data_IF_456437726710
#
_entry.id   IF_456437726710
#
_cell.length_a   1.000
_cell.length_b   1.000
_cell.length_c   1.000
_cell.angle_alpha   90.00
_cell.angle_beta   90.00
_cell.angle_gamma   90.00
#
_symmetry.space_group_name_H-M   'P 1'
#
loop_
_entity.id
_entity.type
_entity.pdbx_description
1 polymer ?
#
# COMPACT_ATOMS: atom_id res chain seq x y z
N UNK A 1 44.76 -15.47 -21.51
CA UNK A 1 45.07 -14.93 -20.28
C UNK A 1 44.23 -13.44 -20.15
N UNK A 2 44.04 -12.89 -20.51
CA UNK A 2 43.32 -11.39 -20.48
C UNK A 2 42.14 -11.96 -20.08
N UNK A 3 41.25 -13.01 -20.66
CA UNK A 3 39.74 -12.75 -20.74
C UNK A 3 39.30 -13.58 -18.88
N UNK A 4 40.46 -14.42 -18.34
CA UNK A 4 40.15 -15.03 -17.27
C UNK A 4 40.00 -14.19 -15.87
N UNK A 5 40.93 -12.76 -15.85
CA UNK A 5 41.08 -12.22 -15.02
C UNK A 5 40.14 -10.62 -15.25
N UNK A 6 39.14 -10.61 -16.19
CA UNK A 6 38.37 -10.05 -16.15
C UNK A 6 36.95 -10.61 -15.99
N UNK A 7 36.73 -12.20 -15.76
CA UNK A 7 35.61 -12.40 -15.04
C UNK A 7 36.31 -12.47 -13.52
N UNK A 8 36.73 -12.70 -13.01
CA UNK A 8 37.09 -12.83 -11.32
C UNK A 8 36.83 -11.11 -10.86
N UNK A 9 37.40 -10.19 -11.81
CA UNK A 9 37.01 -8.93 -11.46
C UNK A 9 35.66 -8.61 -11.48
N UNK A 10 34.81 -8.76 -12.20
CA UNK A 10 33.18 -9.02 -12.12
C UNK A 10 32.52 -10.19 -11.55
N UNK A 11 33.12 -10.77 -11.09
CA UNK A 11 32.42 -11.71 -10.10
C UNK A 11 32.91 -11.35 -8.78
N UNK A 12 33.75 -10.75 -8.48
CA UNK A 12 33.93 -10.05 -7.09
C UNK A 12 33.34 -8.53 -7.25
N UNK A 13 33.11 -8.11 -8.15
CA UNK A 13 32.32 -6.59 -7.88
C UNK A 13 31.00 -7.32 -7.18
N UNK A 14 30.26 -7.92 -8.25
CA UNK A 14 29.28 -8.76 -8.29
C UNK A 14 29.09 -9.06 -6.30
N UNK A 15 30.14 -9.80 -6.01
CA UNK A 15 29.63 -10.13 -4.44
C UNK A 15 30.23 -9.34 -3.38
N UNK A 16 30.71 -7.67 -3.54
CA UNK A 16 30.73 -6.71 -3.44
C UNK A 16 29.93 -5.69 -3.13
N UNK A 17 28.94 -5.87 -3.99
CA UNK A 17 27.52 -5.31 -4.44
C UNK A 17 26.32 -6.02 -3.42
N UNK A 18 26.37 -7.08 -3.10
CA UNK A 18 25.62 -8.10 -2.46
C UNK A 18 25.85 -7.63 -0.38
N UNK A 19 26.89 -7.82 -0.18
CA UNK A 19 27.02 -7.25 1.33
C UNK A 19 27.24 -6.08 1.46
N UNK A 20 26.64 -5.16 1.20
CA UNK A 20 25.81 -3.67 2.27
C UNK A 20 24.88 -4.49 3.21
N UNK A 21 25.62 -4.17 3.99
CA UNK A 21 24.13 -4.40 5.67
C UNK A 21 23.30 -3.60 5.03
N UNK A 22 21.79 -3.97 4.72
CA UNK A 22 20.98 -3.13 4.93
C UNK A 22 20.27 -2.61 6.35
N UNK A 23 20.99 -1.77 6.35
CA UNK A 23 20.81 -0.40 7.62
C UNK A 23 18.96 -1.06 7.98
N UNK A 24 18.31 -1.80 8.57
CA UNK A 24 16.77 -1.95 8.82
C UNK A 24 16.32 -0.89 9.90
N UNK A 25 15.20 -0.18 9.64
CA UNK A 25 14.90 0.37 10.61
C UNK A 25 14.63 0.32 12.45
N UNK A 26 14.33 -1.55 12.37
CA UNK A 26 14.35 -2.75 13.33
C UNK A 26 15.46 -3.52 13.24
N UNK A 27 16.26 -3.64 14.29
CA UNK A 27 17.71 -4.12 14.06
C UNK A 27 17.35 -5.76 14.90
N UNK A 28 17.94 -6.69 13.90
CA UNK A 28 18.18 -8.29 14.77
C UNK A 28 19.52 -8.01 15.53
N UNK A 29 19.27 -8.73 16.68
CA UNK A 29 19.84 -8.29 18.07
C UNK A 29 18.83 -7.42 19.12
N UNK A 30 18.52 -7.14 18.51
CA UNK A 30 17.56 -6.31 19.55
C UNK A 30 16.18 -6.95 19.93
N UNK A 31 15.77 -7.30 21.16
CA UNK A 31 14.49 -7.48 21.55
C UNK A 31 13.43 -6.42 21.27
N UNK A 32 12.40 -6.55 20.48
CA UNK A 32 11.64 -5.85 19.85
C UNK A 32 9.97 -6.49 20.71
N UNK A 33 9.56 -5.94 21.60
CA UNK A 33 8.16 -6.50 22.43
C UNK A 33 7.22 -6.65 21.31
N UNK A 34 6.65 -6.70 20.26
CA UNK A 34 6.01 -6.70 19.65
C UNK A 34 6.24 -7.96 18.71
N UNK A 35 7.35 -8.13 18.11
CA UNK A 35 8.01 -8.90 17.00
C UNK A 35 7.80 -10.25 18.09
N UNK A 36 8.20 -10.45 19.02
CA UNK A 36 7.98 -11.33 20.56
C UNK A 36 6.93 -12.08 20.66
N UNK A 37 6.27 -10.74 20.67
CA UNK A 37 4.34 -11.39 20.69
C UNK A 37 3.97 -11.95 19.74
N UNK A 38 4.32 -11.70 18.65
CA UNK A 38 3.58 -11.59 17.27
C UNK A 38 4.34 -13.13 16.50
N UNK A 39 5.35 -13.70 17.22
CA UNK A 39 6.28 -15.17 16.88
C UNK A 39 6.95 -14.79 15.82
N UNK A 40 7.61 -13.45 15.46
CA UNK A 40 8.70 -13.01 14.46
C UNK A 40 10.32 -13.32 15.16
N UNK A 41 10.29 -12.65 16.41
CA UNK A 41 11.24 -12.48 16.92
C UNK A 41 11.46 -13.57 18.46
N UNK A 42 12.62 -13.88 18.68
CA UNK A 42 12.80 -14.71 20.27
C UNK A 42 13.09 -13.58 21.30
N UNK A 43 13.09 -14.26 22.23
CA UNK A 43 13.44 -12.97 23.46
C UNK A 43 14.73 -12.16 23.65
N UNK A 44 15.62 -13.06 23.11
CA UNK A 44 17.06 -12.61 22.54
C UNK A 44 17.46 -11.59 21.39
N UNK A 45 16.24 -11.31 20.82
CA UNK A 45 16.43 -10.27 19.78
C UNK A 45 16.33 -10.90 18.29
N UNK A 46 16.61 -12.04 18.43
CA UNK A 46 16.68 -13.14 17.13
C UNK A 46 15.79 -13.40 16.34
N UNK A 47 16.17 -13.59 15.06
CA UNK A 47 14.72 -13.06 13.85
C UNK A 47 14.36 -14.44 13.61
N UNK A 48 13.42 -15.52 13.67
CA UNK A 48 12.82 -16.95 13.59
C UNK A 48 12.90 -17.24 12.00
N UNK A 49 14.09 -17.36 11.41
CA UNK A 49 13.92 -18.08 9.69
C UNK A 49 13.03 -18.19 9.18
N UNK A 50 11.49 -19.33 9.42
CA UNK A 50 10.88 -18.87 8.61
C UNK A 50 9.72 -17.34 9.08
N UNK A 51 10.30 -16.30 9.80
CA UNK A 51 9.36 -15.07 9.74
C UNK A 51 10.53 -14.07 9.08
N UNK A 52 11.69 -14.44 8.47
CA UNK A 52 12.88 -13.30 8.25
C UNK A 52 11.95 -12.53 6.97
N UNK A 53 11.06 -13.22 6.13
CA UNK A 53 10.68 -12.60 5.07
C UNK A 53 9.41 -11.47 5.68
N UNK A 54 8.52 -11.93 6.70
CA UNK A 54 7.90 -10.95 7.26
C UNK A 54 9.02 -9.81 8.35
N UNK A 55 9.57 -10.24 8.70
CA UNK A 55 10.65 -8.89 9.07
C UNK A 55 11.04 -7.96 8.58
N UNK A 56 11.47 -8.62 7.14
CA UNK A 56 11.84 -7.59 5.73
C UNK A 56 11.34 -6.79 5.46
N UNK A 57 9.75 -7.24 5.28
CA UNK A 57 7.93 -6.87 4.78
C UNK A 57 7.96 -5.38 5.47
N UNK A 58 8.21 -5.70 7.39
CA UNK A 58 8.08 -4.69 8.40
C UNK A 58 8.60 -3.52 7.70
N UNK A 59 10.29 -3.66 8.03
CA UNK A 59 11.21 -2.72 7.72
C UNK A 59 11.02 -2.19 6.52
N UNK A 60 10.62 -2.93 5.20
CA UNK A 60 10.39 -2.27 4.06
C UNK A 60 9.05 -1.13 3.89
N UNK A 61 8.07 -1.37 5.35
CA UNK A 61 7.36 -0.84 5.20
C UNK A 61 7.17 0.53 6.08
N UNK A 62 8.11 0.49 6.89
CA UNK A 62 8.56 1.28 7.71
C UNK A 62 9.06 2.53 7.12
N UNK A 63 9.95 2.25 5.99
CA UNK A 63 11.29 3.43 4.95
C UNK A 63 9.79 4.11 4.65
N UNK A 64 8.50 3.01 3.58
CA UNK A 64 7.41 3.84 2.97
C UNK A 64 7.01 4.94 4.12
N UNK A 65 6.99 4.56 5.32
CA UNK A 65 6.03 5.53 6.10
C UNK A 65 7.26 6.76 6.29
N UNK A 66 8.27 6.14 6.48
CA UNK A 66 8.99 7.33 7.39
C UNK A 66 9.16 8.21 5.80
N UNK A 67 9.49 7.69 5.00
CA UNK A 67 9.93 8.60 3.69
C UNK A 67 8.52 9.28 3.70
N UNK A 68 7.45 8.76 3.72
CA UNK A 68 5.74 9.26 3.68
C UNK A 68 5.35 10.27 4.55
N UNK A 69 5.76 10.78 5.95
CA UNK A 69 5.98 11.40 6.80
C UNK A 69 6.94 12.50 6.79
N UNK A 70 8.25 12.30 6.19
CA UNK A 70 8.72 13.70 5.73
C UNK A 70 8.71 13.91 4.72
N UNK A 71 7.81 13.38 3.76
CA UNK A 71 7.39 14.35 2.66
C UNK A 71 6.23 15.63 3.51
N UNK A 72 6.08 14.85 3.33
CA UNK A 72 4.36 15.65 4.25
C UNK A 72 4.40 16.56 5.70
N UNK A 73 6.23 16.51 6.59
CA UNK A 73 6.31 17.12 7.32
C UNK A 73 6.73 18.44 6.38
N UNK A 74 7.54 18.51 5.56
CA UNK A 74 8.64 19.41 4.47
C UNK A 74 7.55 20.52 3.87
N UNK A 75 6.25 19.46 2.76
CA UNK A 75 5.17 20.06 2.55
C UNK A 75 4.24 20.99 3.76
N UNK A 76 4.82 21.11 4.56
CA UNK A 76 3.70 21.49 6.02
C UNK A 76 2.17 20.95 5.61
N UNK A 77 1.97 19.32 5.31
CA UNK A 77 0.60 19.21 5.17
C UNK A 77 0.29 18.37 6.61
N UNK A 78 1.14 17.95 7.73
CA UNK A 78 0.87 17.44 8.91
C UNK A 78 1.67 17.93 10.04
N UNK A 79 0.93 18.21 10.92
CA UNK A 79 1.62 18.77 12.11
C UNK A 79 2.58 18.44 13.20
N UNK A 80 2.36 18.16 14.41
CA UNK A 80 2.97 17.53 15.31
C UNK A 80 2.35 16.16 16.09
N UNK A 81 0.77 16.11 15.81
CA UNK A 81 0.29 15.03 15.94
C UNK A 81 -0.33 14.35 14.58
N UNK A 82 -0.41 13.02 14.51
CA UNK A 82 -0.13 12.47 13.52
C UNK A 82 -1.20 11.15 13.66
N UNK A 83 -2.52 11.46 12.63
CA UNK A 83 -3.68 10.34 12.76
C UNK A 83 -3.44 9.28 11.87
N UNK A 84 -3.31 7.76 12.27
CA UNK A 84 -3.22 7.11 10.99
C UNK A 84 -4.50 6.52 11.08
N UNK A 85 -4.75 5.56 9.81
CA UNK A 85 -5.88 4.13 10.04
C UNK A 85 -5.33 3.18 8.98
N UNK A 86 -5.44 1.98 9.48
CA UNK A 86 -4.99 0.48 8.66
C UNK A 86 -6.16 0.02 8.16
N UNK A 87 -6.46 0.01 7.08
CA UNK A 87 -8.17 -0.88 6.59
C UNK A 87 -7.68 -1.76 6.26
N UNK A 88 -8.39 -3.20 6.51
CA UNK A 88 -7.91 -4.07 6.01
C UNK A 88 -6.48 -4.63 6.95
N UNK A 89 -6.21 -4.39 8.21
CA UNK A 89 -5.64 -4.39 9.37
C UNK A 89 -4.80 -6.10 9.34
N UNK A 90 -5.70 -6.87 9.17
CA UNK A 90 -5.76 -8.42 9.85
C UNK A 90 -5.27 -8.30 10.84
N UNK A 91 -3.93 -9.44 10.98
CA UNK A 91 -3.24 -9.87 12.36
C UNK A 91 -2.30 -8.41 12.66
N UNK A 92 -2.58 -7.40 11.93
CA UNK A 92 -1.78 -6.29 12.35
C UNK A 92 0.00 -6.26 12.46
N UNK A 93 0.37 -7.14 11.93
CA UNK A 93 2.07 -7.15 12.28
C UNK A 93 2.07 -5.54 11.87
N UNK A 94 1.97 -5.00 10.82
CA UNK A 94 2.26 -3.52 10.44
C UNK A 94 1.65 -2.12 11.23
N UNK A 95 0.76 -2.46 12.00
CA UNK A 95 0.21 -1.49 12.38
C UNK A 95 0.73 -1.16 14.14
N UNK A 96 1.04 -2.76 14.13
CA UNK A 96 2.10 -2.42 15.74
C UNK A 96 3.30 -1.94 15.38
N UNK A 97 4.11 -2.21 14.08
CA UNK A 97 5.57 -1.81 13.75
C UNK A 97 5.41 -0.86 13.55
N UNK A 98 4.32 0.52 12.82
CA UNK A 98 4.03 1.56 12.83
C UNK A 98 3.64 2.32 13.92
N UNK A 99 3.16 1.71 15.55
CA UNK A 99 3.13 1.99 16.72
C UNK A 99 4.41 2.05 17.42
N UNK A 100 5.65 1.24 17.34
CA UNK A 100 6.43 1.16 17.83
C UNK A 100 7.49 2.20 17.67
N UNK A 101 7.20 2.12 15.96
CA UNK A 101 8.22 2.82 15.03
C UNK A 101 8.07 4.87 16.04
N UNK A 102 6.74 4.66 16.09
CA UNK A 102 6.42 6.36 16.26
C UNK A 102 6.72 6.51 17.49
N UNK A 103 6.61 5.63 18.69
CA UNK A 103 6.68 5.60 20.24
C UNK A 103 8.13 5.73 20.41
N UNK A 104 8.56 4.76 19.79
CA UNK A 104 10.01 4.13 20.31
C UNK A 104 11.07 4.86 19.66
N UNK A 105 11.42 5.11 18.26
CA UNK A 105 12.12 5.37 17.49
C UNK A 105 12.18 7.16 16.58
N UNK A 106 10.29 7.50 16.65
CA UNK A 106 10.47 8.44 16.56
C UNK A 106 10.17 9.99 17.55
N UNK A 107 9.68 9.42 18.33
CA UNK A 107 8.73 9.82 19.94
C UNK A 107 7.66 11.19 19.07
N UNK A 108 6.97 10.69 18.00
CA UNK A 108 5.62 11.60 17.82
C UNK A 108 4.33 11.28 18.38
N UNK A 109 3.73 12.64 18.57
CA UNK A 109 2.39 12.15 19.30
C UNK A 109 1.81 11.62 17.82
N UNK A 110 0.41 10.78 18.21
CA UNK A 110 0.34 9.98 17.47
C UNK A 110 -1.31 9.50 17.36
N UNK A 111 -2.03 9.15 16.92
CA UNK A 111 -3.41 8.12 16.81
C UNK A 111 -3.62 7.13 15.98
N UNK A 112 -3.56 5.96 16.12
CA UNK A 112 -3.34 4.67 15.30
C UNK A 112 -5.41 3.93 15.68
N UNK A 113 -6.05 3.85 14.21
CA UNK A 113 -6.75 2.91 14.36
C UNK A 113 -6.45 1.48 13.39
N UNK A 114 -6.64 0.16 13.30
CA UNK A 114 -6.92 -0.71 12.72
C UNK A 114 -8.15 -0.66 12.71
N UNK A 115 -8.74 -1.21 11.48
CA UNK A 115 -10.33 -1.96 10.60
C UNK A 115 -9.84 -3.19 10.47
N UNK A 116 -10.69 -3.94 10.71
CA UNK A 116 -11.01 -5.71 9.79
C UNK A 116 -12.26 -6.14 10.38
N UNK A 117 -12.68 -6.86 9.14
CA UNK A 117 -14.11 -7.30 9.47
C UNK A 117 -14.10 -8.76 10.45
N UNK A 118 -12.59 -9.15 10.89
CA UNK A 118 -12.62 -10.31 11.31
C UNK A 118 -12.67 -9.95 13.35
N UNK A 119 -13.58 -10.11 14.05
CA UNK A 119 -14.08 -9.60 15.02
C UNK A 119 -12.89 -10.76 15.80
N UNK A 120 -12.33 -11.54 15.92
CA UNK A 120 -11.98 -12.79 16.57
C UNK A 120 -10.58 -12.29 16.79
N UNK A 121 -10.16 -11.81 15.41
CA UNK A 121 -8.63 -11.00 14.80
C UNK A 121 -8.54 -9.35 15.54
N UNK A 122 -9.62 -9.12 15.51
CA UNK A 122 -9.56 -8.21 16.20
C UNK A 122 -9.60 -7.61 17.79
N UNK A 123 -10.15 -8.87 18.51
CA UNK A 123 -9.74 -8.78 20.03
C UNK A 123 -9.02 -9.28 20.43
N UNK A 124 -7.97 -10.33 19.61
CA UNK A 124 -6.77 -10.54 19.69
C UNK A 124 -5.41 -9.47 19.53
N UNK A 125 -5.89 -8.75 18.75
CA UNK A 125 -5.42 -7.77 18.40
C UNK A 125 -5.07 -6.44 19.58
N UNK A 126 -6.33 -6.36 20.17
CA UNK A 126 -7.05 -5.22 21.28
C UNK A 126 -6.19 -6.10 22.51
N UNK A 127 -6.43 -7.45 22.84
CA UNK A 127 -5.42 -8.07 23.87
C UNK A 127 -4.28 -7.89 23.87
N UNK A 128 -3.55 -8.11 22.76
CA UNK A 128 -2.12 -8.02 22.52
C UNK A 128 -1.25 -6.34 22.63
N UNK A 129 -2.16 -5.28 22.26
CA UNK A 129 -2.06 -3.81 22.20
C UNK A 129 -2.30 -3.79 23.75
N UNK A 130 -3.28 -4.26 24.51
CA UNK A 130 -3.35 -4.14 26.00
C UNK A 130 -1.65 -4.74 26.66
N UNK A 131 -1.51 -5.80 26.69
CA UNK A 131 -0.36 -6.25 27.18
C UNK A 131 0.87 -5.46 27.07
N UNK A 132 1.14 -5.35 25.32
CA UNK A 132 2.35 -4.33 25.64
C UNK A 132 2.19 -2.48 26.02
N UNK A 133 1.01 -2.68 26.54
CA UNK A 133 0.87 -0.94 26.52
C UNK A 133 0.77 -0.16 25.91
N UNK A 134 0.28 -0.41 24.83
CA UNK A 134 0.10 0.21 23.37
C UNK A 134 -1.00 1.16 23.63
N UNK A 135 -0.44 2.42 24.06
CA UNK A 135 -1.40 3.93 24.27
C UNK A 135 -1.78 4.71 22.55
N UNK A 136 -2.68 5.07 22.37
CA UNK A 136 -3.27 5.40 21.33
C UNK A 136 -3.38 4.36 19.89
N UNK A 137 -3.18 3.54 20.22
CA UNK A 137 -3.67 2.42 19.27
C UNK A 137 -5.25 1.57 19.80
N UNK A 138 -5.89 1.50 18.64
CA UNK A 138 -7.08 0.87 18.59
C UNK A 138 -7.35 0.06 17.62
N UNK A 139 -8.18 -1.48 18.09
CA UNK A 139 -8.61 -2.13 16.61
C UNK A 139 -10.08 -2.29 16.92
N UNK A 140 -10.60 -2.17 15.69
CA UNK A 140 -12.25 -2.11 15.44
C UNK A 140 -12.56 -3.09 14.58
N UNK A 141 -13.70 -3.33 14.85
CA UNK A 141 -14.38 -4.59 14.19
C UNK A 141 -15.07 -3.64 13.11
N UNK A 142 -15.60 -4.04 11.78
CA UNK A 142 -15.83 -2.99 11.00
C UNK A 142 -15.97 -3.55 9.60
N UNK A 143 -17.07 -2.56 8.46
CA UNK A 143 -16.75 -2.58 7.28
C UNK A 143 -15.92 -1.31 7.04
N UNK A 144 -15.13 -1.07 5.98
CA UNK A 144 -14.55 -0.14 5.37
C UNK A 144 -15.39 1.57 4.89
N UNK A 145 -16.70 0.46 4.27
CA UNK A 145 -18.18 1.56 3.86
C UNK A 145 -18.53 1.95 4.76
N UNK A 146 -18.70 1.76 6.00
CA UNK A 146 -19.38 1.77 7.26
C UNK A 146 -18.40 2.66 8.08
N UNK A 147 -17.03 2.69 8.40
CA UNK A 147 -15.95 3.63 9.34
C UNK A 147 -16.51 5.17 9.13
N UNK A 148 -16.89 6.11 10.07
CA UNK A 148 -17.41 7.38 10.52
C UNK A 148 -17.04 7.67 11.65
N UNK A 149 -15.89 6.97 12.50
CA UNK A 149 -15.15 7.16 13.87
C UNK A 149 -14.40 8.43 14.03
N UNK A 150 -13.49 9.02 12.61
CA UNK A 150 -12.43 10.04 12.93
C UNK A 150 -12.83 11.30 11.57
N UNK A 151 -12.49 12.17 12.25
CA UNK A 151 -12.49 13.12 10.68
C UNK A 151 -11.27 13.64 10.65
N UNK A 152 -11.15 14.27 9.12
CA UNK A 152 -9.71 14.34 9.09
C UNK A 152 -8.32 13.70 9.70
N UNK A 153 -7.80 12.40 8.79
CA UNK A 153 -6.81 11.42 9.38
C UNK A 153 -6.03 12.04 7.85
N UNK A 154 -4.50 11.74 9.06
CA UNK A 154 -3.43 12.00 8.16
C UNK A 154 -2.84 11.48 6.88
N UNK A 155 -2.70 10.30 7.78
CA UNK A 155 -2.16 8.82 6.53
C UNK A 155 -3.12 7.92 6.82
N UNK A 156 -3.58 7.37 5.62
CA UNK A 156 -4.17 6.09 5.73
C UNK A 156 -3.53 5.11 4.57
N UNK A 157 -3.43 3.46 5.39
CA UNK A 157 -2.98 2.83 4.51
C UNK A 157 -4.61 1.32 4.26
N UNK A 158 -3.75 0.79 3.27
CA UNK A 158 -4.99 -0.38 2.88
C UNK A 158 -3.67 -1.32 2.09
N UNK A 159 -3.01 -1.89 3.25
CA UNK A 159 -2.32 -3.21 2.59
C UNK A 159 -2.33 -4.42 2.49
N UNK A 160 -3.87 -4.99 2.89
CA UNK A 160 -4.27 -6.08 2.35
C UNK A 160 -5.47 -6.27 2.48
N UNK A 161 -6.67 -5.35 2.27
CA UNK A 161 -7.91 -5.20 1.55
C UNK A 161 -7.90 -5.30 -0.04
N UNK A 162 -8.86 -6.61 -0.17
CA UNK A 162 -8.62 -7.55 -1.35
C UNK A 162 -10.31 -6.70 -2.31
N UNK A 163 -9.43 -6.88 -3.29
CA UNK A 163 -10.93 -6.43 -4.32
C UNK A 163 -11.59 -5.07 -4.69
N UNK A 164 -12.29 -5.21 -4.49
CA UNK A 164 -13.10 -3.85 -4.33
C UNK A 164 -12.98 -2.77 -2.82
N UNK A 165 -12.74 -3.79 -1.80
CA UNK A 165 -12.03 -2.92 -0.53
C UNK A 165 -11.01 -2.09 -0.57
N UNK A 166 -9.99 -2.35 -1.50
CA UNK A 166 -9.03 -1.57 -1.65
C UNK A 166 -10.04 0.24 -2.35
N UNK A 167 -10.73 0.27 -3.08
CA UNK A 167 -11.29 1.15 -3.84
C UNK A 167 -12.12 1.59 -2.77
N UNK A 168 -12.97 1.36 -1.79
CA UNK A 168 -13.39 1.76 -0.82
C UNK A 168 -12.60 2.16 0.43
N UNK A 169 -11.30 2.02 0.38
CA UNK A 169 -10.51 2.46 1.26
C UNK A 169 -10.17 3.55 0.59
N UNK A 170 -9.64 3.98 -0.87
CA UNK A 170 -9.37 5.27 -1.50
C UNK A 170 -10.47 6.18 -1.46
N UNK A 171 -11.87 5.51 -1.60
CA UNK A 171 -13.06 6.37 -0.93
C UNK A 171 -12.80 6.93 0.09
N UNK A 172 -12.66 6.37 0.88
CA UNK A 172 -12.67 7.00 2.43
C UNK A 172 -11.52 7.68 2.69
N UNK A 173 -10.14 7.88 1.98
CA UNK A 173 -9.26 8.39 2.39
C UNK A 173 -9.81 9.70 1.38
N UNK A 174 -9.90 10.11 0.56
CA UNK A 174 -10.75 11.34 0.03
C UNK A 174 -11.52 11.77 1.10
N UNK A 175 -12.59 11.24 1.58
CA UNK A 175 -13.64 11.41 2.53
C UNK A 175 -13.21 12.27 3.73
N UNK A 176 -12.67 11.25 4.39
CA UNK A 176 -11.59 11.55 5.45
C UNK A 176 -10.46 12.62 5.35
N UNK A 177 -10.39 13.67 3.90
CA UNK A 177 -9.37 14.07 3.36
C UNK A 177 -7.73 13.93 4.16
N UNK A 178 -7.62 12.79 3.99
CA UNK A 178 -6.50 12.08 3.93
C UNK A 178 -5.40 12.93 3.54
N UNK A 179 -3.42 12.88 3.63
CA UNK A 179 -2.57 14.05 3.36
C UNK A 179 -1.92 12.78 2.37
N UNK A 180 -1.97 11.64 3.39
CA UNK A 180 -1.48 10.75 2.19
C UNK A 180 -2.47 9.22 2.05
N UNK A 181 -2.44 8.50 0.81
CA UNK A 181 -3.32 7.20 1.17
C UNK A 181 -2.02 5.78 0.18
N UNK A 182 -1.62 5.15 0.98
CA UNK A 182 -1.08 4.10 0.69
C UNK A 182 -1.71 2.86 0.34
N UNK A 183 -1.79 2.30 -0.77
CA UNK A 183 -2.62 0.95 -1.03
C UNK A 183 -1.27 -0.27 -1.46
N UNK A 184 -1.51 -1.65 -1.07
CA UNK A 184 -0.94 -2.67 -1.59
C UNK A 184 -2.43 -3.52 -2.13
N UNK A 185 -2.79 -3.03 -3.55
CA UNK A 185 -3.61 -3.91 -4.10
C UNK A 185 -3.21 -5.66 -4.22
N UNK A 186 -3.83 -6.97 -3.80
CA UNK A 186 -3.60 -7.97 -3.89
C UNK A 186 -4.62 -8.73 -4.75
N UNK A 187 -5.80 -8.27 -5.02
CA UNK A 187 -6.85 -8.51 -5.85
C UNK A 187 -7.27 -8.01 -6.66
N UNK A 188 -7.72 -8.31 -8.12
CA UNK A 188 -8.09 -7.46 -9.17
C UNK A 188 -9.26 -8.11 -9.76
N UNK A 189 -10.34 -8.86 -9.29
CA UNK A 189 -10.93 -9.24 -9.72
C UNK A 189 -12.37 -8.94 -10.92
N UNK A 190 -12.53 -7.53 -10.17
CA UNK A 190 -13.58 -7.17 -10.91
C UNK A 190 -13.21 -6.83 -12.37
N UNK A 191 -11.93 -6.43 -12.35
CA UNK A 191 -11.71 -5.50 -13.82
C UNK A 191 -11.15 -7.22 -14.92
N UNK A 192 -10.49 -7.85 -14.38
CA UNK A 192 -10.82 -9.31 -14.59
C UNK A 192 -11.60 -9.62 -15.28
N UNK A 193 -13.35 -9.78 -15.05
CA UNK A 193 -14.85 -10.62 -14.78
C UNK A 193 -14.76 -9.21 -15.68
N UNK A 194 -15.12 -8.10 -15.39
CA UNK A 194 -15.53 -7.08 -16.79
C UNK A 194 -14.90 -7.17 -18.35
N UNK A 195 -13.49 -7.30 -18.03
CA UNK A 195 -12.60 -7.31 -19.49
C UNK A 195 -13.08 -9.21 -20.30
N UNK A 196 -13.13 -9.64 -19.59
CA UNK A 196 -13.69 -10.87 -20.12
C UNK A 196 -14.83 -10.92 -20.65
N UNK A 197 -16.00 -10.71 -20.08
CA UNK A 197 -17.36 -10.46 -20.61
C UNK A 197 -17.64 -9.35 -21.47
N UNK A 198 -16.53 -8.22 -21.48
CA UNK A 198 -16.57 -7.40 -22.88
C UNK A 198 -16.12 -7.31 -23.95
N UNK A 199 -17.27 -7.89 -25.04
CA UNK A 199 -16.91 -8.65 -26.29
C UNK A 199 -17.05 -7.58 -27.07
N UNK A 200 -16.96 -6.06 -26.67
CA UNK A 200 -16.87 -5.09 -27.82
C UNK A 200 -16.41 -4.03 -27.47
N UNK A 201 -15.02 -4.47 -27.15
CA UNK A 201 -14.08 -3.21 -26.46
C UNK A 201 -13.48 -3.47 -27.58
N UNK A 202 -12.44 -2.51 -28.10
CA UNK A 202 -11.31 -2.51 -28.82
C UNK A 202 -9.98 -3.16 -28.14
N UNK A 203 -9.98 -3.79 -26.85
CA UNK A 203 -9.08 -4.30 -26.78
C UNK A 203 -9.15 -5.73 -26.74
N UNK A 204 -10.42 -6.25 -27.26
CA UNK A 204 -10.73 -7.55 -27.74
C UNK A 204 -9.98 -7.68 -29.23
N UNK A 205 -10.12 -6.57 -29.62
CA UNK A 205 -9.79 -6.59 -30.87
C UNK A 205 -8.40 -6.76 -31.94
N UNK A 206 -7.35 -5.81 -30.63
CA UNK A 206 -6.06 -5.65 -30.76
C UNK A 206 -5.22 -6.95 -29.70
N UNK A 207 -6.18 -7.02 -28.31
CA UNK A 207 -5.38 -7.84 -27.38
C UNK A 207 -5.57 -9.66 -27.19
N UNK A 208 -6.53 -9.70 -28.67
CA UNK A 208 -6.41 -11.29 -28.60
C UNK A 208 -5.63 -12.20 -27.87
N UNK A 209 -3.89 -12.25 -28.31
CA UNK A 209 -3.65 -13.03 -27.55
C UNK A 209 -3.56 -12.95 -26.52
N UNK A 210 -2.99 -11.56 -25.73
CA UNK A 210 -3.37 -11.87 -24.41
C UNK A 210 -4.57 -12.72 -23.65
N UNK A 211 -6.11 -12.10 -24.21
CA UNK A 211 -7.09 -12.62 -23.71
C UNK A 211 -7.68 -13.84 -24.19
N UNK A 212 -6.57 -14.73 -24.96
CA UNK A 212 -7.29 -16.13 -25.35
C UNK A 212 -6.45 -16.97 -24.04
N UNK A 213 -5.01 -16.57 -23.39
CA UNK A 213 -5.05 -16.86 -22.36
C UNK A 213 -5.10 -16.19 -20.37
N UNK A 214 -6.00 -17.03 -20.35
CA UNK A 214 -6.29 -16.67 -19.26
C UNK A 214 -5.12 -16.11 -17.54
N UNK A 215 -4.36 -16.62 -17.67
CA UNK A 215 -3.08 -16.32 -16.67
C UNK A 215 -2.35 -14.68 -17.48
N UNK A 216 -2.53 -14.75 -18.76
CA UNK A 216 -1.64 -13.35 -19.23
C UNK A 216 -2.97 -12.28 -19.27
N UNK A 217 -4.73 -12.38 -19.46
CA UNK A 217 -5.59 -11.65 -18.56
C UNK A 217 -5.53 -11.30 -17.55
N UNK A 218 -5.51 -12.37 -16.20
CA UNK A 218 -5.20 -12.05 -15.00
C UNK A 218 -4.07 -10.64 -15.10
N UNK A 219 -2.94 -10.87 -15.11
CA UNK A 219 -1.88 -10.28 -15.22
C UNK A 219 -2.44 -9.08 -15.83
N UNK A 220 -2.92 -8.78 -16.76
CA UNK A 220 -3.27 -7.72 -17.55
C UNK A 220 -4.15 -6.63 -16.58
N UNK A 221 -5.20 -7.00 -16.55
CA UNK A 221 -6.40 -6.81 -15.54
C UNK A 221 -5.52 -6.13 -14.08
N UNK A 222 -4.68 -6.84 -13.79
CA UNK A 222 -4.06 -6.48 -12.33
C UNK A 222 -3.23 -4.89 -12.94
N UNK A 223 -2.48 -5.18 -13.93
CA UNK A 223 -1.98 -3.83 -14.07
C UNK A 223 -2.31 -2.71 -14.17
N UNK A 224 -3.77 -3.19 -14.71
CA UNK A 224 -4.55 -2.35 -15.55
C UNK A 224 -5.56 -1.36 -14.08
N UNK A 225 -6.11 -2.28 -13.42
CA UNK A 225 -6.57 -2.01 -12.38
C UNK A 225 -5.72 -0.88 -11.48
N UNK A 226 -4.49 -1.44 -11.38
CA UNK A 226 -3.97 -0.38 -10.20
C UNK A 226 -3.47 1.03 -11.32
N UNK A 227 -3.40 0.81 -12.44
CA UNK A 227 -3.21 2.04 -13.13
C UNK A 227 -4.39 2.95 -13.00
N UNK A 228 -5.35 2.53 -13.42
CA UNK A 228 -7.11 3.11 -12.87
C UNK A 228 -6.91 3.73 -11.46
N UNK A 229 -6.52 3.15 -10.32
CA UNK A 229 -6.68 3.49 -9.14
C UNK A 229 -5.51 4.60 -9.01
N UNK A 230 -4.43 4.25 -9.25
CA UNK A 230 -2.89 5.61 -9.73
C UNK A 230 -3.71 6.78 -9.62
N UNK A 231 -4.45 6.82 -11.36
CA UNK A 231 -5.14 7.82 -12.16
C UNK A 231 -6.45 8.27 -11.84
N UNK A 232 -7.26 7.73 -11.31
CA UNK A 232 -8.41 8.25 -10.46
C UNK A 232 -7.96 9.04 -8.52
N UNK A 233 -7.07 8.51 -8.38
CA UNK A 233 -6.48 9.27 -6.93
C UNK A 233 -5.36 10.93 -7.32
N UNK A 234 -5.15 10.50 -8.78
CA UNK A 234 -4.59 12.61 -9.45
C UNK A 234 -5.89 12.94 -9.87
N UNK A 235 -6.57 12.45 -10.15
CA UNK A 235 -7.57 13.29 -10.38
C UNK A 235 -8.61 14.22 -9.41
N UNK A 236 -8.61 13.34 -8.25
CA UNK A 236 -8.94 13.72 -6.79
C UNK A 236 -8.04 14.42 -5.91
N UNK A 237 -7.07 14.85 -6.80
CA UNK A 237 -5.79 15.78 -6.10
C UNK A 237 -4.60 15.39 -5.71
N UNK A 238 -4.15 13.90 -6.46
CA UNK A 238 -3.28 13.42 -5.32
C UNK A 238 -2.25 13.58 -6.09
N UNK A 239 -0.43 13.37 -6.03
CA UNK A 239 0.73 13.17 -6.64
C UNK A 239 0.47 11.56 -6.37
N UNK A 240 0.56 11.04 -7.35
CA UNK A 240 0.68 9.57 -7.18
C UNK A 240 1.96 8.95 -7.62
N UNK A 241 2.51 7.80 -7.03
CA UNK A 241 4.06 6.94 -7.23
C UNK A 241 3.29 5.47 -7.25
N UNK A 242 3.55 4.72 -8.18
CA UNK A 242 3.70 3.28 -7.77
C UNK A 242 5.24 2.81 -8.15
N UNK A 243 4.83 1.57 -6.90
CA UNK A 243 6.25 1.33 -7.07
C UNK A 243 6.10 -0.33 -6.31
N UNK A 244 7.35 -1.17 -6.15
CA UNK A 244 7.46 -2.26 -5.65
C UNK A 244 7.53 -1.92 -4.07
N UNK A 245 6.36 -2.90 -3.23
CA UNK A 245 6.33 -2.76 -2.02
C UNK A 245 7.44 -3.88 -1.19
N UNK A 246 7.92 -5.35 -1.82
CA UNK A 246 9.04 -6.02 -1.52
C UNK A 246 9.21 -6.81 -2.35
N UNK A 247 10.43 -7.22 -2.42
CA UNK A 247 10.82 -8.12 -3.88
C UNK A 247 9.64 -9.15 -4.60
N UNK A 248 10.01 -9.41 -5.79
CA UNK A 248 9.06 -10.83 -6.60
C UNK A 248 9.50 -11.87 -5.77
N UNK A 249 10.32 -12.42 -5.84
CA UNK A 249 10.30 -13.48 -4.77
C UNK A 249 9.75 -14.21 -3.79
N UNK A 250 8.81 -12.87 -3.20
CA UNK A 250 7.75 -13.63 -2.17
C UNK A 250 6.63 -13.08 -3.07
N UNK A 251 6.53 -12.38 -3.99
CA UNK A 251 4.61 -12.33 -4.30
C UNK A 251 4.61 -11.51 -5.59
N UNK A 252 4.08 -12.25 -6.64
CA UNK A 252 3.76 -11.30 -7.97
C UNK A 252 2.92 -10.20 -7.55
N UNK A 253 2.32 -9.80 -6.89
CA UNK A 253 1.47 -8.83 -6.22
C UNK A 253 2.09 -8.44 -4.96
N UNK A 254 2.82 -7.14 -5.46
CA UNK A 254 3.25 -6.50 -4.19
C UNK A 254 3.37 -5.04 -4.81
N UNK A 255 2.31 -4.47 -6.05
CA UNK A 255 2.61 -2.83 -6.01
C UNK A 255 2.27 -2.06 -5.10
N UNK A 256 3.02 -1.06 -4.40
CA UNK A 256 2.64 -0.15 -3.78
C UNK A 256 2.05 1.00 -4.19
N UNK A 257 0.79 1.64 -4.63
CA UNK A 257 0.17 2.89 -4.41
C UNK A 257 0.19 4.08 -3.48
N UNK A 258 1.10 5.22 -3.85
CA UNK A 258 1.31 6.15 -2.86
C UNK A 258 0.49 7.12 -3.44
N UNK A 259 0.03 7.73 -3.02
CA UNK A 259 -0.99 9.04 -3.20
C UNK A 259 -0.61 10.14 -2.57
N UNK A 260 -0.13 11.01 -1.73
CA UNK A 260 0.58 12.45 -1.82
C UNK A 260 -0.50 13.17 -2.21
N UNK A 261 -1.53 14.35 -1.05
CA UNK A 261 -2.07 15.43 -1.45
C UNK A 261 -1.05 16.61 -2.12
N UNK A 262 -1.28 17.01 -3.02
CA UNK A 262 -0.92 18.12 -3.74
C UNK A 262 -1.77 18.97 -4.83
N UNK A 263 -1.27 20.38 -5.13
CA UNK A 263 -2.05 21.32 -5.66
C UNK A 263 -2.07 20.87 -7.15
N UNK A 264 -3.24 20.53 -8.04
CA UNK A 264 -2.53 19.83 -9.68
C UNK A 264 -3.10 21.17 -10.13
N UNK A 265 -2.53 21.72 -11.05
CA UNK A 265 -2.91 22.66 -12.21
C UNK A 265 -4.13 21.99 -13.26
N UNK A 266 -5.23 23.34 -13.43
CA UNK A 266 -5.97 23.10 -14.31
C UNK A 266 -5.97 21.97 -15.65
N UNK A 267 -4.94 22.63 -16.53
CA UNK A 267 -4.13 22.00 -17.38
C UNK A 267 -3.83 20.78 -17.51
N UNK A 268 -3.71 20.29 -16.53
CA UNK A 268 -2.63 19.16 -16.17
C UNK A 268 -3.92 18.33 -15.29
N UNK A 269 -5.36 18.66 -14.64
CA UNK A 269 -5.96 17.86 -14.54
C UNK A 269 -6.76 18.02 -15.56
N UNK A 270 -7.16 18.50 -17.09
CA UNK A 270 -7.59 18.26 -18.04
C UNK A 270 -7.27 16.66 -18.97
N UNK A 271 -5.40 17.24 -18.95
CA UNK A 271 -5.11 16.26 -19.89
C UNK A 271 -5.40 14.67 -19.32
N UNK A 272 -4.86 14.86 -17.21
CA UNK A 272 -5.21 13.73 -17.02
C UNK A 272 -6.67 12.77 -17.40
N UNK A 273 -7.67 13.69 -17.12
CA UNK A 273 -9.16 13.79 -16.91
C UNK A 273 -9.46 12.91 -18.58
N UNK A 274 -8.87 13.46 -20.10
CA UNK A 274 -8.57 12.46 -21.07
C UNK A 274 -7.86 11.55 -20.96
N UNK A 275 -6.63 11.19 -20.71
CA UNK A 275 -6.22 10.32 -20.67
C UNK A 275 -6.77 8.67 -19.90
N UNK A 276 -7.84 9.36 -18.63
CA UNK A 276 -8.32 8.28 -18.02
C UNK A 276 -9.96 7.99 -18.90
N UNK A 277 -10.39 8.77 -19.32
CA UNK A 277 -11.66 8.50 -20.11
C UNK A 277 -10.97 7.52 -21.45
N UNK A 278 -10.17 8.06 -22.43
CA UNK A 278 -9.30 7.15 -23.49
C UNK A 278 -9.39 5.93 -22.68
N UNK A 279 -8.90 5.48 -21.49
CA UNK A 279 -7.96 4.42 -21.12
C UNK A 279 -9.29 3.26 -20.88
N UNK A 280 -10.79 3.99 -20.15
CA UNK A 280 -11.42 3.70 -19.50
C UNK A 280 -12.25 3.18 -21.20
N UNK A 281 -12.40 3.58 -22.24
CA UNK A 281 -12.75 3.79 -23.43
C UNK A 281 -12.85 2.52 -23.89
N UNK A 282 -11.05 2.62 -23.75
CA UNK A 282 -10.56 1.37 -25.22
C UNK A 282 -10.53 -0.04 -24.07
N UNK A 283 -10.53 -0.21 -22.78
CA UNK A 283 -11.24 -1.10 -22.09
C UNK A 283 -12.61 -2.10 -21.89
N UNK A 284 -13.40 -0.75 -22.65
CA UNK A 284 -14.69 -1.13 -22.53
C UNK A 284 -15.41 -1.78 -21.27
N UNK A 285 -15.05 -0.81 -20.43
CA UNK A 285 -15.69 -0.92 -18.88
C UNK A 285 -15.89 0.22 -18.50
N UNK A 286 -16.56 -0.36 -17.17
CA UNK A 286 -16.91 0.43 -16.16
C UNK A 286 -16.82 0.24 -14.89
N UNK A 287 -15.90 0.59 -13.85
CA UNK A 287 -15.11 0.27 -13.28
C UNK A 287 -16.03 0.66 -11.66
N UNK A 288 -15.85 -0.42 -10.47
CA UNK A 288 -16.94 0.45 -9.56
C UNK A 288 -16.18 1.52 -8.94
N UNK A 289 -14.80 2.22 -9.06
CA UNK A 289 -13.84 2.51 -8.96
C UNK A 289 -13.64 3.80 -9.58
N UNK A 290 -14.83 3.92 -10.83
CA UNK A 290 -15.19 5.37 -11.25
C UNK A 290 -16.63 5.87 -10.93
N UNK A 291 -17.28 4.77 -10.42
CA UNK A 291 -18.49 5.38 -9.63
C UNK A 291 -18.19 6.14 -8.29
N UNK A 292 -16.96 5.14 -7.79
CA UNK A 292 -17.35 5.51 -5.92
C UNK A 292 -16.20 7.11 -5.93
N UNK A 293 -15.49 7.54 -7.36
CA UNK A 293 -14.14 8.29 -6.73
C UNK A 293 -14.65 9.45 -7.98
N UNK A 294 -15.10 9.17 -8.84
CA UNK A 294 -15.84 10.63 -9.75
C UNK A 294 -16.29 11.51 -8.92
N UNK A 295 -17.24 11.37 -7.96
CA UNK A 295 -17.57 12.73 -7.50
C UNK A 295 -16.99 13.68 -7.26
N UNK A 296 -15.46 13.03 -6.42
CA UNK A 296 -14.54 13.70 -5.80
C UNK A 296 -13.41 14.28 -7.04
N UNK A 297 -13.69 13.97 -8.13
CA UNK A 297 -12.12 14.69 -9.51
C UNK A 297 -12.38 16.18 -9.12
N UNK A 298 -11.62 16.84 -9.42
CA UNK A 298 -11.45 18.14 -9.24
C UNK A 298 -11.82 18.40 -10.43
N UNK A 299 -11.95 18.01 -11.54
CA UNK A 299 -12.51 18.55 -13.06
C UNK A 299 -14.07 17.99 -12.99
N UNK A 300 -14.88 18.58 -13.72
CA UNK A 300 -16.46 18.16 -14.10
C UNK A 300 -16.53 18.70 -15.54
N UNK A 301 -16.76 17.65 -16.18
CA UNK A 301 -17.37 17.60 -17.63
C UNK A 301 -18.89 17.95 -17.47
#
# INVERSE_FOLDING_TARGET
MKKSENLKTLKTLKTLEHNKKKNYILEEGTPIPFLIKLGVMGEKGEVFKQSYDKFRQINKYLEFIDDTIKELQNKKLIGSHIKFIDFGCGKSYLTFALHYYLKNIKNFTFEIIGLDLKKDVMKKCNDIARELKCENLEFLTGDIKDFNKLQNVDIIFSLHACNNATDYALLKGLELNAKAILAVPCCQHEFNDKISASKKSDFFTFQLPIGKHGILLEKYATIATDAFRAQALELCGYRTQVMEFIDMEHTPKNTLIRGIKEKITTESLKKKFEEYGKFKDFLGIEPLLDSLLSPYFLIKL
#
